data_IF_782148764101
#
_entry.id   IF_782148764101
#
_cell.length_a   1.000
_cell.length_b   1.000
_cell.length_c   1.000
_cell.angle_alpha   90.00
_cell.angle_beta   90.00
_cell.angle_gamma   90.00
#
_symmetry.space_group_name_H-M   'P 1'
#
loop_
_entity.id
_entity.type
_entity.pdbx_description
1 polymer ?
#
# COMPACT_ATOMS: atom_id res chain seq x y z
N UNK A 1 -4.30 -13.59 35.81
CA UNK A 1 -3.46 -12.44 35.13
C UNK A 1 -3.54 -12.90 33.63
N UNK A 2 -3.89 -11.54 32.68
CA UNK A 2 -4.60 -11.92 31.86
C UNK A 2 -3.93 -12.24 30.82
N UNK A 3 -3.78 -13.44 29.47
CA UNK A 3 -3.19 -13.90 28.71
C UNK A 3 -2.70 -12.79 28.02
N UNK A 4 -1.36 -13.25 27.77
CA UNK A 4 -0.81 -12.53 26.50
C UNK A 4 -0.28 -13.70 25.66
N UNK A 5 -1.24 -13.72 24.96
CA UNK A 5 -1.13 -14.70 23.98
C UNK A 5 -0.25 -13.72 22.66
N UNK A 6 1.17 -13.94 22.14
CA UNK A 6 2.18 -13.79 21.20
C UNK A 6 1.39 -14.62 19.94
N UNK A 7 0.46 -13.70 19.11
CA UNK A 7 -0.02 -14.26 17.77
C UNK A 7 0.81 -14.04 16.66
N UNK A 8 1.85 -15.26 16.64
CA UNK A 8 2.62 -15.22 15.25
C UNK A 8 1.94 -14.48 13.90
N UNK A 9 0.55 -14.05 13.53
CA UNK A 9 -0.35 -13.77 12.61
C UNK A 9 -0.31 -12.15 12.71
N UNK A 10 0.36 -11.86 12.18
CA UNK A 10 0.08 -10.19 12.30
C UNK A 10 -0.86 -9.60 11.11
N UNK A 11 -1.29 -10.26 10.20
CA UNK A 11 -2.32 -10.56 9.00
C UNK A 11 -2.14 -8.85 8.40
N UNK A 12 -2.71 -8.64 7.26
CA UNK A 12 -2.56 -7.49 6.53
C UNK A 12 -2.30 -6.41 6.95
N UNK A 13 -2.63 -5.97 8.73
CA UNK A 13 -2.51 -4.87 9.14
C UNK A 13 -1.50 -4.89 9.88
N UNK A 14 -0.48 -6.06 10.07
CA UNK A 14 1.01 -6.06 10.85
C UNK A 14 1.89 -5.80 9.75
N UNK A 15 1.51 -6.17 8.31
CA UNK A 15 2.77 -5.74 7.23
C UNK A 15 2.42 -3.97 6.43
N UNK A 16 0.94 -3.65 6.99
CA UNK A 16 1.06 -2.46 6.91
C UNK A 16 1.39 -1.46 8.05
N UNK A 17 1.76 -1.83 9.54
CA UNK A 17 1.99 -0.92 10.54
C UNK A 17 3.97 -1.70 10.53
N UNK A 18 4.38 -2.37 10.35
CA UNK A 18 5.94 -2.60 9.52
C UNK A 18 6.51 -1.66 8.58
N UNK A 19 5.65 -1.79 7.49
CA UNK A 19 5.63 -0.84 6.33
C UNK A 19 5.98 1.09 7.02
N UNK A 20 5.33 1.14 7.55
CA UNK A 20 5.21 2.72 8.00
C UNK A 20 6.21 3.02 8.81
N UNK A 21 6.59 1.64 9.60
CA UNK A 21 7.85 2.23 10.50
C UNK A 21 9.01 1.86 9.67
N UNK A 22 8.99 1.50 8.63
CA UNK A 22 10.62 1.19 8.22
C UNK A 22 10.40 2.67 7.61
N UNK A 23 9.52 3.38 7.10
CA UNK A 23 9.60 5.00 7.02
C UNK A 23 10.36 5.85 7.94
N UNK A 24 10.32 5.45 9.23
CA UNK A 24 11.01 5.77 9.97
C UNK A 24 12.41 5.45 10.30
N UNK A 25 13.33 4.64 9.78
CA UNK A 25 14.12 4.06 9.72
C UNK A 25 15.68 4.75 9.55
N UNK A 26 16.57 5.13 9.63
CA UNK A 26 17.88 6.10 9.65
C UNK A 26 18.15 4.89 8.80
N UNK A 27 18.24 4.20 8.24
CA UNK A 27 19.07 3.19 7.26
C UNK A 27 17.63 2.92 6.25
N UNK A 28 17.77 3.44 4.85
CA UNK A 28 16.91 3.73 4.53
C UNK A 28 17.01 2.50 3.13
N UNK A 29 17.77 2.12 3.03
CA UNK A 29 18.18 1.39 2.00
C UNK A 29 17.86 -0.24 2.59
N UNK A 30 18.20 -0.83 3.62
CA UNK A 30 17.72 -2.05 4.04
C UNK A 30 16.35 -1.85 4.44
N UNK A 31 15.59 -0.52 5.04
CA UNK A 31 13.98 -0.87 5.00
C UNK A 31 13.75 -0.47 4.16
N UNK A 32 13.93 -0.13 2.51
CA UNK A 32 13.53 -0.27 1.39
C UNK A 32 13.10 -1.26 0.90
N UNK A 33 14.11 -2.63 0.68
CA UNK A 33 14.49 -3.63 1.10
C UNK A 33 13.29 -4.62 1.77
N UNK A 34 13.17 -4.34 2.77
CA UNK A 34 12.10 -4.51 3.87
C UNK A 34 10.70 -4.42 3.46
N UNK A 35 10.49 -2.99 3.22
CA UNK A 35 8.87 -2.36 2.81
C UNK A 35 8.41 -2.79 1.46
N UNK A 36 8.90 -3.65 0.39
CA UNK A 36 9.18 -3.83 -1.08
C UNK A 36 8.88 -5.17 -0.66
N UNK A 37 9.33 -6.31 0.26
CA UNK A 37 8.96 -7.66 0.55
C UNK A 37 7.56 -7.50 1.11
N UNK A 38 7.40 -6.61 2.39
CA UNK A 38 6.61 -6.24 2.70
C UNK A 38 4.66 -6.65 1.84
N UNK A 39 5.05 -5.52 0.90
CA UNK A 39 3.93 -4.72 -0.40
C UNK A 39 3.98 -6.11 -0.88
N UNK A 40 4.63 -7.15 -1.17
CA UNK A 40 4.72 -8.21 -2.00
C UNK A 40 4.06 -9.53 -1.02
N UNK A 41 3.91 -9.72 0.41
CA UNK A 41 3.33 -10.41 1.39
C UNK A 41 1.94 -9.95 1.38
N UNK A 42 1.81 -8.89 1.13
CA UNK A 42 0.39 -7.91 1.49
C UNK A 42 -0.10 -8.28 0.55
N UNK A 43 0.20 -8.13 -0.75
CA UNK A 43 -0.43 -8.38 -2.15
C UNK A 43 -0.54 -9.95 -2.63
N UNK A 44 0.21 -11.03 -2.06
CA UNK A 44 -0.10 -12.08 -2.12
C UNK A 44 -1.38 -12.67 -0.56
N UNK A 45 -1.59 -12.13 0.05
CA UNK A 45 -2.32 -11.66 1.28
C UNK A 45 -3.68 -11.51 0.58
N UNK A 46 -4.27 -10.43 -0.22
CA UNK A 46 -4.84 -9.86 -0.61
C UNK A 46 -5.68 -10.87 -1.73
N UNK A 47 -5.05 -11.42 -2.56
CA UNK A 47 -5.21 -12.27 -3.64
C UNK A 47 -5.95 -14.00 -3.17
N UNK A 48 -4.94 -14.02 -2.35
CA UNK A 48 -5.58 -15.86 -1.33
C UNK A 48 -6.48 -15.40 -1.08
N UNK A 49 -7.15 -14.63 0.14
CA UNK A 49 -8.15 -14.14 0.81
C UNK A 49 -9.32 -14.38 0.45
N UNK A 50 -10.58 -14.99 0.65
CA UNK A 50 -11.91 -15.51 -0.37
C UNK A 50 -12.70 -15.31 1.07
N UNK A 51 -13.76 -14.50 0.66
CA UNK A 51 -14.96 -13.75 1.61
C UNK A 51 -14.89 -12.49 1.47
N UNK A 52 -16.21 -11.99 1.57
CA UNK A 52 -16.81 -10.51 1.49
C UNK A 52 -16.50 -9.69 2.23
N UNK A 53 -16.56 -10.42 3.86
CA UNK A 53 -16.31 -9.66 4.84
C UNK A 53 -14.91 -9.17 4.84
N UNK A 54 -13.90 -10.75 4.53
CA UNK A 54 -12.39 -10.27 4.86
C UNK A 54 -11.91 -9.24 3.78
N UNK A 55 -12.67 -9.19 2.34
CA UNK A 55 -11.80 -8.21 1.23
C UNK A 55 -12.69 -6.71 1.77
N UNK A 56 -13.83 -6.69 2.72
CA UNK A 56 -14.41 -5.12 3.08
C UNK A 56 -13.19 -4.61 3.74
N UNK A 57 -12.43 -5.49 4.76
CA UNK A 57 -11.81 -5.53 5.62
C UNK A 57 -10.56 -5.15 5.23
N UNK A 58 -10.03 -6.22 3.81
CA UNK A 58 -8.72 -5.53 3.62
C UNK A 58 -9.01 -4.33 2.28
N UNK A 59 -10.55 -3.77 2.08
CA UNK A 59 -10.23 -2.75 0.93
C UNK A 59 -9.62 -1.14 2.29
N UNK A 60 -10.67 -1.88 3.39
CA UNK A 60 -10.50 -0.57 4.43
C UNK A 60 -9.54 -0.28 5.23
N UNK A 61 -8.51 -1.35 5.33
CA UNK A 61 -7.28 -1.28 6.03
C UNK A 61 -6.00 -0.86 4.64
N UNK A 62 -6.10 -1.26 3.81
CA UNK A 62 -5.27 -0.86 2.25
C UNK A 62 -5.47 0.68 1.79
N UNK A 63 -6.83 1.32 2.02
CA UNK A 63 -7.41 2.70 1.82
C UNK A 63 -7.39 3.47 3.18
N UNK A 64 -6.95 2.92 4.56
CA UNK A 64 -6.21 3.76 5.93
C UNK A 64 -5.72 5.19 5.26
N UNK A 65 -6.25 6.16 6.00
CA UNK A 65 -5.55 7.36 5.47
C UNK A 65 -4.31 7.48 6.77
N UNK A 66 -4.34 6.61 7.91
CA UNK A 66 -3.19 6.76 8.78
C UNK A 66 -2.16 5.51 7.95
N UNK A 67 -2.45 4.69 8.16
CA UNK A 67 -1.59 3.47 7.91
C UNK A 67 -1.46 2.80 6.46
N UNK A 68 -2.79 2.80 5.51
CA UNK A 68 -2.85 2.48 4.28
C UNK A 68 -1.68 2.77 3.69
N UNK A 69 -1.72 2.14 2.36
CA UNK A 69 -0.53 2.09 1.55
C UNK A 69 -0.63 3.25 0.22
N UNK A 70 -1.72 4.17 0.49
CA UNK A 70 -1.97 5.45 -0.31
C UNK A 70 -0.82 6.31 0.90
N UNK A 71 -1.26 6.30 1.83
CA UNK A 71 -0.28 7.00 2.70
C UNK A 71 1.12 6.85 2.78
N UNK A 72 1.49 5.60 2.75
CA UNK A 72 2.71 4.88 2.33
C UNK A 72 3.09 5.86 1.68
N UNK A 73 2.80 5.56 0.14
CA UNK A 73 3.12 6.70 -1.32
C UNK A 73 3.63 7.79 -0.87
N UNK A 74 2.51 8.37 -0.23
CA UNK A 74 2.94 9.66 0.08
C UNK A 74 3.86 10.19 0.80
N UNK A 75 3.65 9.38 2.01
CA UNK A 75 4.77 9.92 3.14
C UNK A 75 6.09 9.25 1.93
N UNK A 76 6.11 8.68 1.09
CA UNK A 76 7.56 8.17 1.08
C UNK A 76 8.13 8.77 -0.18
N UNK A 77 7.62 9.39 -0.79
CA UNK A 77 7.24 10.74 -2.08
C UNK A 77 9.05 11.13 -2.18
N UNK A 78 9.59 11.80 -0.50
CA UNK A 78 10.81 12.79 -0.14
C UNK A 78 12.09 11.24 -0.41
N UNK A 79 11.93 9.82 -0.16
CA UNK A 79 12.92 9.00 0.14
C UNK A 79 13.20 8.53 -1.06
N UNK A 80 14.24 8.75 -2.03
CA UNK A 80 14.69 7.93 -3.32
C UNK A 80 14.70 6.27 -3.06
N UNK A 81 15.50 5.73 -1.78
CA UNK A 81 15.28 4.34 -1.73
C UNK A 81 14.25 3.68 -2.15
N UNK A 82 12.85 4.13 -1.18
CA UNK A 82 11.97 3.98 -1.79
C UNK A 82 11.19 3.92 -2.73
N UNK A 83 11.62 4.57 -3.32
CA UNK A 83 10.91 4.40 -5.22
C UNK A 83 10.48 2.53 -5.96
N UNK A 84 11.21 2.05 -5.80
CA UNK A 84 10.63 0.67 -6.22
C UNK A 84 9.21 0.43 -5.59
N UNK A 85 9.24 0.05 -4.04
CA UNK A 85 8.71 0.23 -3.33
C UNK A 85 7.05 0.91 -3.61
N UNK A 86 7.16 2.13 -4.19
CA UNK A 86 6.15 2.85 -4.79
C UNK A 86 5.53 2.16 -6.08
N UNK A 87 6.42 2.06 -6.94
CA UNK A 87 5.99 1.38 -7.77
C UNK A 87 5.58 0.00 -7.76
N UNK A 88 5.80 -0.53 -6.67
CA UNK A 88 5.20 -2.04 -6.50
C UNK A 88 3.61 -1.37 -6.16
N UNK A 89 3.65 -0.75 -5.17
CA UNK A 89 2.35 -0.45 -4.37
C UNK A 89 1.32 -0.02 -4.93
N UNK A 90 2.08 0.71 -6.21
CA UNK A 90 0.78 1.43 -7.20
C UNK A 90 0.40 0.35 -7.97
N UNK A 91 1.09 -0.81 -8.57
CA UNK A 91 0.62 -1.57 -9.24
C UNK A 91 -0.10 -2.41 -8.67
N UNK A 92 0.52 -2.92 -7.38
CA UNK A 92 -1.08 -3.47 -6.29
C UNK A 92 -2.47 -2.57 -6.89
N UNK A 93 -2.09 -1.45 -6.05
CA UNK A 93 -2.95 -0.62 -6.39
C UNK A 93 -4.12 -0.64 -7.88
N UNK A 94 -3.51 -0.86 -8.68
CA UNK A 94 -3.96 -1.17 -9.75
C UNK A 94 -5.08 -2.37 -10.36
N UNK A 95 -4.07 -3.28 -9.86
CA UNK A 95 -4.94 -4.92 -9.92
C UNK A 95 -5.67 -4.82 -8.72
N UNK A 96 -5.87 -4.15 -7.18
CA UNK A 96 -6.70 -4.59 -6.23
C UNK A 96 -8.23 -3.47 -7.04
N UNK A 97 -7.59 -2.45 -7.58
CA UNK A 97 -9.30 -1.30 -7.62
C UNK A 97 -10.20 -2.77 -8.26
N UNK A 98 -9.44 -3.60 -9.41
CA UNK A 98 -9.80 -4.11 -10.74
C UNK A 98 -10.54 -5.21 -10.07
N UNK A 99 -10.02 -5.89 -9.02
CA UNK A 99 -10.60 -6.86 -8.11
C UNK A 99 -11.99 -6.42 -7.71
N UNK A 100 -12.00 -5.15 -6.63
CA UNK A 100 -13.04 -5.00 -5.78
C UNK A 100 -14.07 -4.13 -6.40
N UNK A 101 -13.49 -3.55 -8.12
CA UNK A 101 -14.89 -2.56 -8.76
C UNK A 101 -15.10 -1.73 -8.02
N UNK A 102 -16.76 -1.83 -7.69
CA UNK A 102 -17.49 -0.65 -7.48
C UNK A 102 -17.33 -0.61 -5.88
N UNK A 103 -16.49 -1.03 -5.43
CA UNK A 103 -16.65 -1.25 -3.71
C UNK A 103 -15.22 -0.07 -3.48
N UNK A 104 -14.74 0.28 -4.51
CA UNK A 104 -13.28 1.30 -4.61
C UNK A 104 -14.23 2.45 -4.39
N UNK A 105 -15.38 2.97 -4.48
CA UNK A 105 -16.42 4.91 -4.81
C UNK A 105 -15.62 5.31 -3.72
N UNK A 106 -15.96 4.70 -2.13
CA UNK A 106 -15.68 5.61 -0.59
C UNK A 106 -14.14 6.22 -0.72
N UNK A 107 -13.40 5.52 -1.53
CA UNK A 107 -11.59 6.07 -1.50
C UNK A 107 -11.39 6.47 -3.24
N UNK A 108 -12.29 6.40 -3.71
CA UNK A 108 -11.87 7.09 -5.22
C UNK A 108 -11.25 8.37 -5.38
N UNK A 109 -11.92 9.53 -4.55
CA UNK A 109 -11.19 10.60 -4.60
C UNK A 109 -9.53 10.78 -3.59
N UNK A 110 -9.20 9.90 -2.57
CA UNK A 110 -8.20 9.55 -1.95
C UNK A 110 -6.91 8.85 -2.72
N UNK A 111 -7.49 8.14 -4.04
CA UNK A 111 -6.58 7.59 -5.06
C UNK A 111 -6.50 8.47 -5.76
N UNK A 112 -7.45 8.93 -6.28
CA UNK A 112 -7.00 10.00 -7.79
C UNK A 112 -6.46 11.00 -7.33
N UNK A 113 -6.29 11.56 -5.80
CA UNK A 113 -5.65 12.61 -4.90
C UNK A 113 -3.81 11.97 -5.07
N UNK A 114 -3.85 11.51 -5.09
CA UNK A 114 -2.11 9.98 -4.80
C UNK A 114 -2.21 9.99 -5.89
N UNK A 115 -2.54 9.68 -7.32
CA UNK A 115 -2.00 9.51 -8.62
C UNK A 115 -1.91 10.59 -9.06
N UNK A 116 -2.34 11.55 -8.68
CA UNK A 116 -2.20 13.12 -9.20
C UNK A 116 -0.97 13.50 -8.25
N UNK A 117 -0.72 13.25 -7.71
CA UNK A 117 0.56 13.85 -6.35
C UNK A 117 1.64 13.19 -7.14
N UNK A 118 1.52 11.81 -7.04
CA UNK A 118 3.00 11.21 -7.68
C UNK A 118 3.23 11.50 -8.89
N UNK A 119 2.28 11.52 -10.01
CA UNK A 119 2.24 11.74 -11.36
C UNK A 119 3.06 13.60 -11.42
N UNK A 120 2.73 13.80 -10.67
CA UNK A 120 3.41 15.71 -10.53
C UNK A 120 4.13 16.08 -9.25
N UNK A 121 5.17 15.19 -8.78
CA UNK A 121 6.38 15.20 -7.69
C UNK A 121 7.07 14.17 -7.77
N UNK A 122 6.35 12.86 -8.65
CA UNK A 122 7.86 11.75 -8.12
C UNK A 122 8.46 12.12 -9.44
N UNK A 123 9.80 12.22 -9.66
CA UNK A 123 10.55 12.34 -10.78
C UNK A 123 11.07 11.03 -11.27
N UNK A 124 9.85 9.64 -11.02
CA UNK A 124 10.25 8.73 -11.30
C UNK A 124 9.06 7.90 -12.48
N UNK A 125 9.94 7.96 -14.27
CA UNK A 125 8.59 7.69 -15.18
C UNK A 125 7.93 6.33 -14.66
N UNK A 126 8.80 5.68 -13.83
CA UNK A 126 8.31 4.09 -13.19
C UNK A 126 6.82 4.01 -12.67
N UNK A 127 7.22 5.16 -11.82
CA UNK A 127 5.82 4.91 -10.74
C UNK A 127 4.74 5.92 -11.51
N UNK A 128 4.89 6.69 -12.64
CA UNK A 128 4.30 7.95 -13.34
C UNK A 128 3.17 6.86 -14.10
N UNK A 129 3.98 5.68 -14.63
CA UNK A 129 2.63 4.86 -15.80
C UNK A 129 1.46 4.25 -14.70
N UNK A 130 1.66 3.44 -14.16
CA UNK A 130 0.72 3.43 -13.02
C UNK A 130 -0.57 3.91 -12.04
N UNK A 131 0.47 5.45 -12.26
CA UNK A 131 -0.37 5.95 -11.47
C UNK A 131 -1.18 6.86 -12.29
N UNK A 132 -0.95 6.81 -13.80
CA UNK A 132 -1.58 7.34 -14.59
C UNK A 132 -2.59 6.46 -15.23
N UNK A 133 -2.58 5.04 -15.31
CA UNK A 133 -3.54 4.24 -15.93
C UNK A 133 -4.51 3.59 -14.40
N UNK A 134 -4.11 3.95 -13.06
CA UNK A 134 -4.87 4.32 -12.00
C UNK A 134 -5.83 5.82 -12.16
N UNK A 135 -5.37 6.45 -12.51
CA UNK A 135 -6.45 7.73 -12.88
C UNK A 135 -7.63 7.76 -14.21
N UNK A 136 -7.13 6.75 -15.02
CA UNK A 136 -8.33 6.45 -16.17
C UNK A 136 -8.88 5.74 -15.94
N UNK A 137 -8.81 4.66 -14.90
CA UNK A 137 -9.84 3.97 -14.53
C UNK A 137 -11.14 4.69 -13.38
#
# INVERSE_FOLDING_TARGET
>A
MASSLVVPGGGLQGFLLQLHDALRSSDTSSAALQGCSLIRSLAESCVTSSGDDILALQISLVFSKENGLLSFIYKSLGVEDFRECREEALKFILAFVEKIGPKIQPYAQDVKRICVTVYTKDRSAKCGIPALELLIK
#
